data_IF_105651733923
#
_entry.id   IF_105651733923
#
_cell.length_a   1.000
_cell.length_b   1.000
_cell.length_c   1.000
_cell.angle_alpha   90.00
_cell.angle_beta   90.00
_cell.angle_gamma   90.00
#
_symmetry.space_group_name_H-M   'P 1'
#
loop_
_entity.id
_entity.type
_entity.pdbx_description
1 polymer ?
#
# COMPACT_ATOMS: atom_id res chain seq x y z
N UNK A 1 4.35 9.42 -15.87
CA UNK A 1 3.47 9.85 -14.83
C UNK A 1 2.72 9.61 -14.14
N UNK A 2 1.44 8.96 -14.97
CA UNK A 2 0.28 7.72 -14.79
C UNK A 2 1.19 6.55 -14.23
N UNK A 3 1.79 5.80 -15.21
CA UNK A 3 2.37 4.29 -14.66
C UNK A 3 3.09 4.20 -13.10
N UNK A 4 3.89 5.56 -12.59
CA UNK A 4 4.50 5.22 -11.28
C UNK A 4 3.40 5.60 -10.52
N UNK A 5 2.36 6.55 -10.40
CA UNK A 5 0.95 6.51 -9.60
C UNK A 5 0.55 5.17 -9.49
N UNK A 6 -0.02 4.68 -10.76
CA UNK A 6 -0.49 3.13 -10.23
C UNK A 6 0.07 2.26 -10.02
N UNK A 7 1.67 1.90 -9.91
CA UNK A 7 2.35 1.11 -9.20
C UNK A 7 2.14 1.42 -7.91
N UNK A 8 2.51 2.46 -7.56
CA UNK A 8 1.71 2.82 -6.00
C UNK A 8 0.75 2.47 -4.96
N UNK A 9 -0.26 2.67 -6.38
CA UNK A 9 -1.63 2.20 -5.77
C UNK A 9 -1.71 0.70 -5.87
N UNK A 10 -1.03 -0.02 -6.99
CA UNK A 10 -0.96 -1.66 -6.43
C UNK A 10 -0.31 -1.88 -5.48
N UNK A 11 0.75 -1.39 -5.32
CA UNK A 11 1.78 -1.50 -4.15
C UNK A 11 1.14 -1.42 -2.93
N UNK A 12 -0.22 -0.65 -2.58
CA UNK A 12 -0.71 -0.33 -0.99
C UNK A 12 -1.72 -1.88 -1.47
N UNK A 13 -2.51 -2.06 -2.24
CA UNK A 13 -3.37 -2.94 -2.60
C UNK A 13 -2.52 -4.29 -2.83
N UNK A 14 -1.32 -4.69 -2.86
CA UNK A 14 -1.28 -5.78 -3.42
C UNK A 14 -0.37 -6.40 -1.77
N UNK A 15 0.15 -5.38 -1.06
CA UNK A 15 0.58 -5.46 0.20
C UNK A 15 -0.74 -4.86 1.49
N UNK A 16 -1.93 -5.31 0.86
CA UNK A 16 -3.13 -4.63 2.13
C UNK A 16 -2.70 -5.68 3.13
N UNK A 17 -2.99 -7.00 3.20
CA UNK A 17 -2.73 -7.99 4.15
C UNK A 17 -1.74 -7.89 5.34
N UNK A 18 -0.48 -7.13 4.49
CA UNK A 18 0.89 -7.50 4.98
C UNK A 18 1.20 -5.93 5.51
N UNK A 19 0.62 -4.99 5.54
CA UNK A 19 0.69 -3.50 5.92
C UNK A 19 0.80 -3.30 7.29
N UNK A 20 0.40 -4.15 7.99
CA UNK A 20 1.27 -4.22 9.48
C UNK A 20 2.57 -4.71 9.86
N UNK A 21 3.02 -6.33 9.25
CA UNK A 21 4.26 -6.93 9.12
C UNK A 21 5.43 -6.10 8.34
N UNK A 22 4.83 -5.26 6.94
CA UNK A 22 5.88 -4.17 6.54
C UNK A 22 5.83 -2.79 7.72
N UNK A 23 5.03 -2.41 8.70
CA UNK A 23 5.41 -1.47 9.38
C UNK A 23 6.11 -2.01 10.81
N UNK A 24 6.19 -3.70 11.03
CA UNK A 24 6.83 -3.62 12.31
C UNK A 24 8.22 -3.93 11.33
N UNK A 25 8.35 -4.40 10.26
CA UNK A 25 10.00 -4.25 9.75
C UNK A 25 10.44 -3.19 9.75
N UNK A 26 9.09 -1.80 9.67
CA UNK A 26 10.30 -0.28 9.39
C UNK A 26 10.96 -0.16 10.69
N UNK A 27 9.94 -0.61 11.77
CA UNK A 27 10.10 0.11 13.26
C UNK A 27 11.51 -1.23 13.67
N UNK A 28 11.43 -2.08 13.31
CA UNK A 28 12.88 -2.76 13.51
C UNK A 28 14.11 -2.38 13.34
N UNK A 29 13.85 -1.77 11.65
CA UNK A 29 15.30 -1.42 11.46
C UNK A 29 15.20 0.20 12.16
N UNK A 30 14.29 1.03 12.20
CA UNK A 30 14.81 2.29 13.22
C UNK A 30 15.05 2.07 14.65
N UNK A 31 14.87 1.01 15.23
CA UNK A 31 15.51 0.53 16.07
C UNK A 31 17.07 -0.01 16.47
N UNK A 32 16.89 -0.87 15.20
CA UNK A 32 17.98 -1.28 14.67
C UNK A 32 19.35 0.11 14.58
N UNK A 33 18.81 0.85 13.31
CA UNK A 33 19.72 2.24 13.19
C UNK A 33 19.99 3.14 14.78
N UNK A 34 18.75 3.37 15.73
CA UNK A 34 19.22 3.76 16.73
C UNK A 34 20.20 2.98 17.76
N UNK A 35 19.86 2.04 17.41
CA UNK A 35 21.34 1.24 18.58
C UNK A 35 22.84 1.18 17.85
N UNK A 36 22.64 1.04 16.38
CA UNK A 36 24.12 1.55 16.18
C UNK A 36 24.46 3.05 16.21
N UNK A 37 23.63 4.16 16.14
CA UNK A 37 23.50 5.38 16.56
C UNK A 37 23.71 5.71 18.15
N UNK A 38 22.93 5.03 19.21
CA UNK A 38 23.93 4.86 20.39
C UNK A 38 25.24 4.61 20.46
N UNK A 39 25.67 4.23 19.80
CA UNK A 39 27.28 3.44 19.71
C UNK A 39 28.43 4.47 18.96
N UNK A 40 27.99 5.11 18.28
CA UNK A 40 28.27 6.87 17.61
C UNK A 40 27.98 7.14 18.17
N UNK A 41 27.07 7.39 18.86
CA UNK A 41 26.74 8.74 19.71
C UNK A 41 27.91 8.86 20.87
N UNK A 42 28.33 7.97 21.82
CA UNK A 42 29.19 7.30 22.49
C UNK A 42 30.87 8.08 21.55
N UNK A 43 30.77 8.04 20.36
CA UNK A 43 31.99 8.34 19.78
C UNK A 43 31.51 9.74 19.02
N UNK A 44 30.52 10.56 19.42
CA UNK A 44 30.51 12.16 19.17
C UNK A 44 29.46 12.39 17.45
N UNK A 45 29.13 11.54 17.31
CA UNK A 45 28.25 12.14 16.02
C UNK A 45 27.18 11.34 16.16
N UNK A 46 25.87 12.50 16.16
CA UNK A 46 24.56 12.68 15.37
C UNK A 46 24.35 13.78 14.64
N UNK A 47 24.36 12.97 13.41
CA UNK A 47 24.06 13.85 12.12
C UNK A 47 22.52 14.46 11.56
N UNK A 48 22.33 15.47 10.97
CA UNK A 48 20.92 15.82 10.76
C UNK A 48 20.72 15.02 9.10
N UNK A 49 21.17 13.98 9.22
CA UNK A 49 20.83 13.13 8.25
C UNK A 49 20.44 11.83 8.85
N UNK A 50 20.45 11.77 10.08
CA UNK A 50 20.05 10.31 10.81
C UNK A 50 18.29 11.11 11.68
N UNK A 51 18.72 12.37 11.42
CA UNK A 51 17.21 12.80 11.99
C UNK A 51 16.01 12.72 10.63
N UNK A 52 16.71 13.55 9.77
CA UNK A 52 16.17 13.51 8.08
C UNK A 52 15.39 11.94 8.59
N UNK A 53 16.21 10.46 8.07
CA UNK A 53 15.75 9.29 8.15
C UNK A 53 14.57 9.01 8.56
N UNK A 54 15.26 8.90 10.29
CA UNK A 54 13.55 8.61 11.19
C UNK A 54 12.37 9.83 11.04
N UNK A 55 12.66 10.79 10.29
CA UNK A 55 11.14 11.63 10.01
C UNK A 55 10.95 10.66 8.26
N UNK A 56 11.40 10.45 7.32
CA UNK A 56 11.46 9.74 6.85
C UNK A 56 10.66 8.15 6.90
N UNK A 57 11.18 7.40 7.79
CA UNK A 57 10.57 5.81 8.01
C UNK A 57 8.74 6.68 8.59
N UNK A 58 9.63 7.70 9.48
CA UNK A 58 8.06 8.05 10.29
C UNK A 58 6.57 8.40 9.75
N UNK A 59 7.05 8.64 8.48
CA UNK A 59 6.24 9.62 7.62
C UNK A 59 5.45 8.54 6.55
N UNK A 60 6.51 7.03 6.25
CA UNK A 60 5.92 6.32 6.01
C UNK A 60 5.48 5.04 6.59
N UNK A 61 5.40 5.01 7.73
CA UNK A 61 4.17 4.46 8.80
C UNK A 61 3.14 4.67 8.80
N UNK A 62 3.04 6.53 8.70
CA UNK A 62 1.81 7.33 9.17
C UNK A 62 1.26 6.96 7.84
N UNK A 63 1.77 7.07 6.34
CA UNK A 63 1.23 6.55 5.16
C UNK A 63 0.49 5.42 5.02
N UNK A 64 1.52 4.28 5.02
CA UNK A 64 0.77 2.50 5.18
C UNK A 64 -0.38 2.85 6.18
N UNK A 65 -0.91 3.51 7.05
CA UNK A 65 -1.40 3.08 8.31
C UNK A 65 -2.59 3.50 7.60
N UNK A 66 -2.91 5.08 7.23
CA UNK A 66 -3.86 5.76 6.56
C UNK A 66 -4.34 5.16 4.91
N UNK A 67 -3.53 4.48 4.20
CA UNK A 67 -3.58 3.74 3.42
C UNK A 67 -4.77 2.69 3.95
N UNK A 68 -4.19 1.52 4.62
CA UNK A 68 -4.70 0.59 4.54
C UNK A 68 -6.19 0.79 5.44
N UNK A 69 -6.16 2.24 6.37
CA UNK A 69 -7.94 2.30 6.69
C UNK A 69 -8.64 2.89 5.30
N UNK A 70 -7.73 3.45 4.65
CA UNK A 70 -8.77 4.15 3.50
C UNK A 70 -9.43 3.02 2.38
N UNK A 71 -8.02 1.82 2.37
CA UNK A 71 -8.63 1.03 1.37
C UNK A 71 -9.60 0.18 2.42
N UNK A 72 -9.55 -0.38 3.38
CA UNK A 72 -10.43 -1.17 4.15
C UNK A 72 -11.56 -0.83 4.11
N UNK A 73 -12.15 0.74 4.12
CA UNK A 73 -13.40 1.61 4.57
C UNK A 73 -13.89 0.90 3.17
N UNK A 74 -13.37 1.62 2.02
CA UNK A 74 -13.79 0.97 0.73
C UNK A 74 -14.10 -0.23 0.31
N UNK A 75 -13.40 -1.12 0.07
CA UNK A 75 -13.58 -2.30 0.52
C UNK A 75 -14.98 -2.58 0.86
N UNK A 76 -15.36 -2.04 1.85
CA UNK A 76 -16.52 -2.73 2.29
C UNK A 76 -17.76 -1.97 1.65
N UNK A 77 -17.77 -0.71 0.90
CA UNK A 77 -18.42 -0.70 -0.16
C UNK A 77 -18.33 -1.31 -1.35
N UNK A 78 -17.35 -1.65 -1.49
CA UNK A 78 -17.45 -2.56 -2.81
C UNK A 78 -18.31 -3.82 -2.79
N UNK A 79 -18.10 -4.40 -1.21
CA UNK A 79 -18.35 -5.84 -1.08
C UNK A 79 -20.31 -5.46 -1.59
N UNK A 80 -20.74 -4.28 -0.25
CA UNK A 80 -22.37 -3.86 -0.55
C UNK A 80 -22.99 -3.18 -1.91
N UNK A 81 -21.96 -2.82 -2.31
CA UNK A 81 -22.15 -1.95 -4.16
C UNK A 81 -22.44 -3.30 -5.21
N UNK A 82 -21.41 -3.94 -5.17
CA UNK A 82 -20.90 -4.53 -6.28
C UNK A 82 -20.11 -5.96 -6.05
N UNK A 83 -20.95 -7.38 -5.04
CA UNK A 83 -19.79 -8.22 -4.75
C UNK A 83 -18.76 -8.83 -5.97
N UNK A 84 -19.47 -8.71 -7.01
CA UNK A 84 -18.52 -9.26 -7.59
C UNK A 84 -17.17 -8.44 -8.45
N UNK A 85 -17.51 -6.84 -8.24
CA UNK A 85 -16.12 -6.61 -8.17
C UNK A 85 -15.58 -6.43 -7.12
N UNK A 86 -15.70 -6.57 -5.86
CA UNK A 86 -15.03 -7.09 -4.53
C UNK A 86 -14.58 -8.45 -4.80
N UNK A 87 -15.01 -9.29 -5.43
CA UNK A 87 -14.51 -10.41 -5.35
C UNK A 87 -13.07 -10.61 -6.47
N UNK A 88 -13.67 -9.94 -7.53
CA UNK A 88 -12.26 -9.22 -8.62
C UNK A 88 -11.15 -8.49 -7.64
N UNK A 89 -11.31 -7.45 -7.03
CA UNK A 89 -9.94 -7.33 -5.90
C UNK A 89 -9.43 -7.74 -4.97
N UNK A 90 -10.60 -8.63 -4.47
CA UNK A 90 -9.67 -9.59 -3.45
C UNK A 90 -8.85 -10.59 -4.31
N UNK A 91 -9.63 -11.68 -5.39
CA UNK A 91 -8.52 -12.26 -6.08
C UNK A 91 -7.51 -11.67 -6.32
N UNK A 92 -7.09 -10.88 -7.38
CA UNK A 92 -6.47 -9.81 -7.96
C UNK A 92 -5.13 -9.84 -6.96
N UNK A 93 -5.48 -8.74 -5.90
CA UNK A 93 -4.70 -7.79 -5.13
C UNK A 93 -4.01 -8.90 -4.08
N UNK A 94 -5.41 -9.82 -3.20
CA UNK A 94 -5.50 -10.38 -2.05
C UNK A 94 -4.43 -11.97 -2.36
N UNK A 95 -5.29 -12.28 -3.23
CA UNK A 95 -4.97 -14.00 -3.05
C UNK A 95 -4.40 -14.35 -4.30
N UNK A 96 -3.82 -13.13 -5.15
CA UNK A 96 -2.58 -13.14 -6.35
C UNK A 96 -2.79 -13.84 -7.63
N UNK A 97 -4.63 -14.45 -7.86
CA UNK A 97 -5.04 -14.71 -8.88
C UNK A 97 -4.21 -14.51 -10.10
N UNK A 98 -3.99 -15.78 -10.87
CA UNK A 98 -3.66 -15.23 -12.40
C UNK A 98 -5.09 -14.45 -12.62
N UNK A 99 -5.11 -14.24 -14.21
CA UNK A 99 -5.72 -14.19 -14.96
C UNK A 99 -6.47 -14.93 -15.57
N UNK A 100 -6.33 -15.88 -15.87
CA UNK A 100 -6.85 -17.42 -16.17
C UNK A 100 -7.88 -17.77 -14.85
N UNK A 101 -7.26 -17.79 -13.89
CA UNK A 101 -8.42 -18.37 -12.95
C UNK A 101 -9.21 -16.89 -12.35
N UNK A 102 -8.81 -15.42 -12.63
CA UNK A 102 -9.85 -14.94 -12.39
C UNK A 102 -11.06 -14.88 -13.29
N UNK A 103 -10.63 -15.42 -14.47
CA UNK A 103 -11.67 -15.57 -15.89
C UNK A 103 -12.62 -16.65 -15.42
N UNK A 104 -11.91 -17.82 -14.89
CA UNK A 104 -12.59 -19.00 -14.21
C UNK A 104 -13.41 -18.76 -13.27
N UNK A 105 -13.16 -18.15 -12.56
CA UNK A 105 -13.97 -18.03 -11.28
C UNK A 105 -15.04 -16.92 -11.55
N UNK A 106 -14.77 -15.73 -12.28
CA UNK A 106 -15.73 -14.80 -12.14
C UNK A 106 -16.19 -14.21 -13.62
N UNK A 107 -15.35 -15.30 -14.70
CA UNK A 107 -16.20 -14.79 -16.43
C UNK A 107 -15.84 -13.85 -16.82
N UNK A 108 -14.72 -13.35 -16.52
CA UNK A 108 -13.79 -11.71 -16.56
C UNK A 108 -13.30 -12.35 -17.74
N UNK A 109 -13.28 -11.76 -18.82
CA UNK A 109 -12.28 -11.79 -19.74
C UNK A 109 -11.24 -10.62 -19.45
N UNK A 110 -10.26 -10.54 -20.81
CA UNK A 110 -8.41 -9.80 -20.54
C UNK A 110 -9.03 -8.56 -20.75
N UNK A 111 -9.88 -8.56 -21.60
CA UNK A 111 -10.39 -6.57 -21.48
C UNK A 111 -11.26 -6.38 -20.56
N UNK A 112 -12.12 -7.32 -20.01
CA UNK A 112 -13.13 -6.64 -18.45
C UNK A 112 -11.88 -6.28 -17.15
N UNK A 113 -11.02 -7.70 -17.33
CA UNK A 113 -9.89 -7.29 -16.05
C UNK A 113 -8.83 -6.38 -16.12
N UNK A 114 -8.61 -5.32 -17.53
CA UNK A 114 -7.85 -4.76 -17.41
C UNK A 114 -8.83 -3.15 -17.31
N UNK A 115 -10.04 -3.31 -17.96
CA UNK A 115 -10.88 -2.08 -17.06
C UNK A 115 -11.31 -1.98 -15.79
N UNK A 116 -11.42 -3.31 -15.27
CA UNK A 116 -12.06 -2.88 -14.01
C UNK A 116 -10.83 -2.72 -12.90
N UNK A 117 -9.51 -3.23 -13.72
CA UNK A 117 -8.34 -3.08 -13.11
C UNK A 117 -8.07 -1.41 -12.67
N UNK A 118 -8.02 -0.76 -14.13
CA UNK A 118 -8.07 0.61 -14.36
C UNK A 118 -9.20 1.36 -13.10
N UNK A 119 -9.91 1.18 -13.34
CA UNK A 119 -11.21 1.86 -13.02
C UNK A 119 -10.86 1.53 -11.27
N UNK A 120 -10.79 0.60 -10.83
CA UNK A 120 -10.49 0.47 -9.35
C UNK A 120 -9.17 1.08 -8.99
N UNK A 121 -7.97 0.93 -9.48
CA UNK A 121 -6.75 1.67 -9.36
C UNK A 121 -6.90 3.05 -9.51
N UNK A 122 -7.81 4.00 -10.24
CA UNK A 122 -8.40 5.06 -10.52
C UNK A 122 -8.79 5.71 -9.10
N UNK A 123 -9.88 5.16 -8.75
CA UNK A 123 -10.59 5.01 -7.88
C UNK A 123 -9.48 5.02 -6.15
N UNK A 124 -9.42 3.90 -5.99
CA UNK A 124 -8.17 4.22 -4.86
C UNK A 124 -7.20 5.72 -5.34
N UNK A 125 -6.75 6.09 -5.63
CA UNK A 125 -6.42 6.83 -6.29
C UNK A 125 -6.88 8.38 -6.00
N UNK A 126 -7.73 8.40 -6.31
CA UNK A 126 -8.52 9.22 -5.88
C UNK A 126 -8.55 9.98 -4.29
N UNK A 127 -9.07 8.25 -3.87
CA UNK A 127 -9.40 8.12 -2.47
C UNK A 127 -7.95 8.74 -1.32
N UNK A 128 -7.20 8.24 -1.80
CA UNK A 128 -5.74 8.45 -1.26
C UNK A 128 -4.86 9.57 -0.94
N UNK A 129 -5.50 9.79 -2.79
CA UNK A 129 -5.15 11.73 -2.66
C UNK A 129 -5.65 12.71 -1.98
N UNK A 130 -7.02 12.50 -1.58
CA UNK A 130 -8.01 13.01 -0.50
C UNK A 130 -7.52 12.94 0.64
N UNK A 131 -7.53 11.51 0.63
CA UNK A 131 -6.93 11.39 2.70
C UNK A 131 -5.26 12.13 2.83
N UNK A 132 -4.54 12.78 1.70
CA UNK A 132 -3.17 13.61 2.21
C UNK A 132 -2.32 12.20 2.35
N UNK A 133 -1.95 11.38 1.33
CA UNK A 133 -1.19 10.44 1.31
C UNK A 133 0.24 10.99 0.15
N UNK A 134 1.01 10.92 0.93
CA UNK A 134 1.84 11.92 0.40
C UNK A 134 2.62 11.15 -1.15
N UNK A 135 2.74 12.04 -2.17
CA UNK A 135 2.85 11.66 -3.24
C UNK A 135 2.02 10.67 -4.43
N UNK A 136 0.61 11.29 -3.84
CA UNK A 136 -0.64 10.84 -4.54
C UNK A 136 -0.90 12.16 -5.44
#
# INVERSE_FOLDING_TARGET
MKSNVYKKIEYYLYNYKNIDDIIEEIRESIIEKANVSIRSHLTGQNSVEEQAIKLADNKKIYNLKKAKKVIGYYLKIFKSRNIKRYEFIKMKYFDKASPLEIKRTLGYNEKQQTDITNMVVSFFYRKLKKAGIGGM
#
